data_IF_447143757078
#
_entry.id   IF_447143757078
#
_cell.length_a   1.000
_cell.length_b   1.000
_cell.length_c   1.000
_cell.angle_alpha   90.00
_cell.angle_beta   90.00
_cell.angle_gamma   90.00
#
_symmetry.space_group_name_H-M   'P 1'
#
loop_
_entity.id
_entity.type
_entity.pdbx_description
1 polymer ?
#
# COMPACT_ATOMS: atom_id res chain seq x y z
N UNK A 1 -61.83 33.01 -24.82
CA UNK A 1 -60.96 31.94 -24.59
C UNK A 1 -60.03 31.98 -23.73
N UNK A 2 -59.60 32.69 -22.38
CA UNK A 2 -58.15 32.65 -22.07
C UNK A 2 -58.28 31.70 -21.26
N UNK A 3 -57.23 30.43 -21.09
CA UNK A 3 -56.48 29.47 -20.60
C UNK A 3 -56.50 29.94 -19.27
N UNK A 4 -56.19 28.49 -18.56
CA UNK A 4 -56.29 28.16 -16.81
C UNK A 4 -54.98 29.14 -16.25
N UNK A 5 -54.75 29.86 -15.25
CA UNK A 5 -53.61 29.81 -13.88
C UNK A 5 -53.79 28.50 -13.56
N UNK A 6 -52.74 27.79 -13.96
CA UNK A 6 -51.73 26.59 -13.00
C UNK A 6 -50.91 27.04 -11.84
N UNK A 7 -51.40 26.97 -10.89
CA UNK A 7 -50.39 26.90 -9.59
C UNK A 7 -49.09 25.48 -9.71
N UNK A 8 -48.46 25.86 -9.59
CA UNK A 8 -47.40 24.62 -9.46
C UNK A 8 -46.39 24.53 -8.16
N UNK A 9 -47.00 24.39 -7.08
CA UNK A 9 -45.95 23.48 -5.92
C UNK A 9 -44.54 24.26 -5.54
N UNK A 10 -44.88 24.31 -4.50
CA UNK A 10 -43.50 24.44 -3.61
C UNK A 10 -42.76 23.24 -3.39
N UNK A 11 -41.76 23.10 -3.88
CA UNK A 11 -41.28 21.63 -3.43
C UNK A 11 -39.45 21.84 -2.68
N UNK A 12 -39.51 21.11 -1.35
CA UNK A 12 -38.19 20.99 -0.91
C UNK A 12 -37.24 21.22 -1.31
N UNK A 13 -36.33 21.08 -0.19
CA UNK A 13 -34.85 20.73 -0.44
C UNK A 13 -34.46 18.73 -0.95
N UNK A 14 -33.82 18.41 -1.51
CA UNK A 14 -33.37 17.61 -1.18
C UNK A 14 -31.62 17.56 -1.65
N UNK A 15 -31.25 18.24 0.14
CA UNK A 15 -29.69 18.19 0.32
C UNK A 15 -29.30 16.34 -0.48
N UNK A 16 -28.35 16.76 -0.93
CA UNK A 16 -27.37 15.75 -1.37
C UNK A 16 -26.28 15.14 -0.72
N UNK A 17 -26.76 14.52 0.24
CA UNK A 17 -25.47 14.14 1.62
C UNK A 17 -24.49 13.72 0.62
N UNK A 18 -23.17 14.05 0.79
CA UNK A 18 -21.60 13.51 0.82
C UNK A 18 -21.71 12.03 1.06
N UNK A 19 -22.14 10.75 0.66
CA UNK A 19 -21.58 9.59 0.90
C UNK A 19 -20.24 9.34 0.56
N UNK A 20 -19.73 10.31 1.89
CA UNK A 20 -18.35 9.86 1.83
C UNK A 20 -18.34 7.89 2.02
N UNK A 21 -18.15 7.64 1.15
CA UNK A 21 -17.41 5.93 0.88
C UNK A 21 -16.58 5.84 1.49
N UNK A 22 -16.41 5.45 2.72
CA UNK A 22 -15.39 5.08 3.53
C UNK A 22 -14.99 3.78 2.74
N UNK A 23 -13.42 4.01 2.55
CA UNK A 23 -12.78 2.87 1.28
C UNK A 23 -12.43 1.96 2.65
N UNK A 24 -12.69 0.82 2.45
CA UNK A 24 -12.18 -0.47 3.57
C UNK A 24 -10.46 -0.18 3.70
N UNK A 25 -10.06 0.57 4.52
CA UNK A 25 -8.35 0.51 4.69
C UNK A 25 -8.02 -1.11 5.10
N UNK A 26 -7.71 -1.83 3.88
CA UNK A 26 -7.77 -3.72 4.44
C UNK A 26 -6.60 -3.14 5.45
N UNK A 27 -6.37 -3.32 6.93
CA UNK A 27 -5.44 -3.58 7.17
C UNK A 27 -4.17 -4.29 6.57
N UNK A 28 -3.48 -3.65 6.54
CA UNK A 28 -1.96 -4.67 6.09
C UNK A 28 -1.41 -5.16 6.92
N UNK A 29 -1.15 -6.32 5.91
CA UNK A 29 -0.27 -7.85 7.58
C UNK A 29 0.38 -6.96 7.77
N UNK A 30 0.77 -7.48 9.20
CA UNK A 30 1.36 -6.92 10.45
C UNK A 30 2.96 -6.66 9.83
N UNK A 31 3.74 -5.94 10.07
CA UNK A 31 5.19 -5.86 10.30
C UNK A 31 5.58 -6.15 11.43
N UNK A 32 6.33 -7.24 11.20
CA UNK A 32 7.30 -7.75 12.45
C UNK A 32 9.01 -7.78 11.80
N UNK A 33 9.20 -6.50 12.51
CA UNK A 33 11.13 -6.06 11.88
C UNK A 33 11.76 -7.05 12.36
N UNK A 34 13.15 -8.01 12.02
CA UNK A 34 13.55 -8.26 12.75
C UNK A 34 14.64 -8.08 13.79
N UNK A 35 14.91 -8.75 14.53
CA UNK A 35 15.90 -8.17 15.67
C UNK A 35 17.21 -8.18 15.53
N UNK A 36 17.69 -6.67 16.19
CA UNK A 36 19.02 -6.59 15.84
C UNK A 36 19.10 -4.95 14.60
N UNK A 37 17.96 -4.98 14.12
CA UNK A 37 17.62 -3.44 13.68
C UNK A 37 18.00 -2.41 14.53
N UNK A 38 18.52 -1.15 14.23
CA UNK A 38 18.25 0.03 14.70
C UNK A 38 16.89 0.59 14.84
N UNK A 39 16.14 1.53 15.57
CA UNK A 39 14.89 1.52 15.51
C UNK A 39 14.19 2.21 14.32
N UNK A 40 15.51 3.29 13.47
CA UNK A 40 14.83 3.90 12.57
C UNK A 40 15.24 2.71 11.29
N UNK A 41 15.79 1.79 11.33
CA UNK A 41 15.81 0.41 10.08
C UNK A 41 14.73 -0.78 10.23
N UNK A 42 14.17 -0.49 11.40
CA UNK A 42 13.14 -1.35 11.56
C UNK A 42 11.92 -0.53 11.21
N UNK A 43 11.43 0.38 11.09
CA UNK A 43 10.83 1.73 10.21
C UNK A 43 10.68 1.85 8.94
N UNK A 44 12.21 1.74 8.34
CA UNK A 44 12.56 1.57 7.33
C UNK A 44 11.67 -0.23 6.41
N UNK A 45 12.62 -1.08 7.29
CA UNK A 45 12.03 -2.16 6.77
C UNK A 45 10.47 -2.79 6.67
N UNK A 46 9.70 -1.95 7.79
CA UNK A 46 8.32 -1.65 7.88
C UNK A 46 7.67 -0.91 6.33
N UNK A 47 8.60 -0.81 5.82
CA UNK A 47 8.33 0.32 5.05
C UNK A 47 8.07 -0.20 3.66
N UNK A 48 9.73 -1.33 3.24
CA UNK A 48 9.99 -2.17 2.55
C UNK A 48 8.89 -3.44 2.55
N UNK A 49 8.35 -3.54 3.72
CA UNK A 49 7.35 -4.64 3.81
C UNK A 49 5.60 -4.28 2.85
N UNK A 50 5.56 -2.99 3.40
CA UNK A 50 4.38 -2.12 2.99
C UNK A 50 4.06 -1.95 1.56
N UNK A 51 5.48 -1.70 0.87
CA UNK A 51 5.42 -1.94 -0.76
C UNK A 51 5.59 -3.10 -1.26
N UNK A 52 6.10 -4.07 -0.81
CA UNK A 52 6.17 -5.61 -1.11
C UNK A 52 4.44 -6.39 -1.22
N UNK A 53 3.80 -6.12 0.32
CA UNK A 53 1.98 -6.58 0.18
C UNK A 53 2.03 -6.07 -0.88
N UNK A 54 1.52 -4.37 -1.02
CA UNK A 54 0.93 -3.58 -2.09
C UNK A 54 1.31 -3.84 -3.46
N UNK A 55 2.49 -4.74 -3.62
CA UNK A 55 3.11 -5.16 -5.24
C UNK A 55 2.19 -6.43 -4.99
N UNK A 56 2.15 -7.30 -4.16
CA UNK A 56 1.55 -8.85 -4.05
C UNK A 56 0.38 -8.64 -4.52
N UNK A 57 -0.36 -7.76 -3.83
CA UNK A 57 -1.85 -6.96 -3.97
C UNK A 57 -2.18 -6.68 -5.08
N UNK A 58 -1.22 -6.28 -6.05
CA UNK A 58 -1.51 -5.65 -7.38
C UNK A 58 -1.26 -7.19 -8.70
N UNK A 59 -0.52 -8.16 -8.52
CA UNK A 59 -0.35 -9.34 -8.33
C UNK A 59 -1.42 -10.27 -8.17
N UNK A 60 -2.89 -9.89 -7.57
CA UNK A 60 -3.57 -10.42 -7.31
C UNK A 60 -4.00 -11.89 -5.90
N UNK A 61 -2.65 -11.35 -5.06
CA UNK A 61 -2.76 -12.45 -4.00
C UNK A 61 -3.47 -11.89 -3.30
N UNK A 62 -3.94 -12.76 -2.04
CA UNK A 62 -4.74 -12.31 -1.08
C UNK A 62 -4.11 -12.18 0.65
N UNK A 63 -3.55 -10.80 0.28
CA UNK A 63 -2.70 -10.56 1.51
C UNK A 63 -3.34 -10.57 2.90
N UNK A 64 -4.71 -10.40 2.66
CA UNK A 64 -5.32 -10.53 4.20
C UNK A 64 -5.58 -11.59 4.50
N UNK A 65 -5.36 -13.17 4.21
CA UNK A 65 -4.96 -14.39 5.01
C UNK A 65 -4.00 -14.15 6.38
N UNK A 66 -3.86 -15.10 6.96
CA UNK A 66 -3.12 -15.31 7.48
C UNK A 66 -1.70 -15.78 7.20
N UNK A 67 -2.14 -16.57 6.25
CA UNK A 67 -0.94 -17.69 5.82
C UNK A 67 -1.13 -17.61 4.23
N UNK A 68 -1.17 -16.48 3.67
CA UNK A 68 -0.86 -16.17 2.14
C UNK A 68 0.50 -17.06 1.83
N UNK A 69 0.27 -17.41 0.38
CA UNK A 69 1.21 -18.64 -0.10
C UNK A 69 1.21 -17.30 -1.43
N UNK A 70 2.82 -17.16 -1.95
CA UNK A 70 2.74 -16.50 -3.01
C UNK A 70 4.36 -16.97 -4.03
N UNK A 71 4.22 -16.91 -4.94
CA UNK A 71 5.35 -17.36 -5.95
C UNK A 71 6.81 -16.61 -5.69
N UNK A 72 7.77 -17.57 -5.43
CA UNK A 72 8.79 -16.52 -4.62
C UNK A 72 9.30 -15.74 -5.67
N UNK A 73 9.18 -15.95 -7.09
CA UNK A 73 9.59 -15.08 -8.35
C UNK A 73 9.02 -13.41 -8.20
N UNK A 74 7.67 -13.71 -7.53
CA UNK A 74 6.70 -12.66 -7.62
C UNK A 74 7.07 -11.89 -6.11
N UNK A 75 7.45 -12.78 -4.80
CA UNK A 75 7.68 -12.01 -3.28
C UNK A 75 9.46 -11.49 -3.70
N UNK A 76 10.02 -12.35 -4.55
CA UNK A 76 11.60 -11.10 -4.98
C UNK A 76 11.56 -9.86 -5.45
N UNK A 77 10.47 -10.55 -6.84
CA UNK A 77 10.63 -8.64 -7.47
C UNK A 77 10.33 -7.81 -6.50
N UNK A 78 9.02 -8.14 -5.83
CA UNK A 78 7.91 -7.12 -5.13
C UNK A 78 8.70 -6.20 -4.07
N UNK A 79 10.12 -7.29 -3.54
CA UNK A 79 10.56 -6.84 -2.47
C UNK A 79 11.89 -6.05 -2.87
N UNK A 80 12.48 -5.93 -4.28
CA UNK A 80 13.35 -5.59 -5.00
C UNK A 80 13.00 -4.04 -4.86
N UNK A 81 11.25 -4.03 -5.69
CA UNK A 81 10.68 -2.98 -6.18
C UNK A 81 10.75 -1.80 -4.65
N UNK A 82 10.60 -2.55 -3.57
CA UNK A 82 10.10 -1.71 -1.88
C UNK A 82 11.33 -1.42 -2.19
N UNK A 83 12.36 -2.42 -2.03
CA UNK A 83 13.66 -1.64 -1.51
C UNK A 83 14.33 -0.39 -2.62
N UNK A 84 14.36 -0.76 -3.43
CA UNK A 84 14.17 0.66 -4.54
C UNK A 84 13.58 1.53 -4.09
N UNK A 85 11.95 1.31 -3.95
CA UNK A 85 11.20 2.76 -3.88
C UNK A 85 11.96 3.37 -2.29
N UNK A 86 11.92 2.62 -1.12
CA UNK A 86 12.55 3.23 -0.36
C UNK A 86 13.55 4.02 -0.61
N UNK A 87 15.13 3.11 -1.07
CA UNK A 87 16.05 3.88 -1.71
C UNK A 87 15.61 5.26 -2.33
N UNK A 88 14.66 5.85 -2.92
CA UNK A 88 14.25 6.97 -3.93
C UNK A 88 13.76 7.68 -2.87
N UNK A 89 13.36 6.99 -1.74
CA UNK A 89 12.65 8.15 -0.99
C UNK A 89 13.89 8.56 0.59
N UNK A 90 14.49 7.73 0.54
CA UNK A 90 15.24 7.85 1.47
C UNK A 90 16.80 8.39 1.10
N UNK A 91 17.37 8.24 0.08
CA UNK A 91 18.27 8.60 0.01
C UNK A 91 19.30 7.52 0.19
N UNK A 92 19.39 6.29 0.90
CA UNK A 92 20.30 5.59 1.99
C UNK A 92 19.53 4.51 2.37
N UNK A 93 20.02 3.49 2.27
CA UNK A 93 20.06 2.60 3.10
C UNK A 93 21.24 1.84 3.62
N UNK A 94 20.76 1.81 4.95
CA UNK A 94 22.06 0.87 6.21
C UNK A 94 22.73 -0.34 5.33
N UNK A 95 23.34 -0.77 5.66
CA UNK A 95 23.91 -1.92 5.72
C UNK A 95 23.11 -2.79 6.50
N UNK A 96 22.80 -2.44 7.65
CA UNK A 96 21.99 -4.07 8.33
C UNK A 96 20.86 -4.06 8.18
N UNK A 97 20.13 -2.90 7.29
CA UNK A 97 19.17 -3.01 6.55
C UNK A 97 19.10 -3.96 5.07
N UNK A 98 20.05 -3.97 4.84
CA UNK A 98 20.17 -4.33 2.58
C UNK A 98 20.74 -5.58 2.99
N UNK A 99 21.49 -6.20 4.30
CA UNK A 99 21.53 -7.51 4.70
C UNK A 99 20.67 -7.69 4.66
N UNK A 100 19.37 -7.64 5.54
CA UNK A 100 18.04 -8.16 5.69
C UNK A 100 16.93 -8.01 5.32
N UNK A 101 17.08 -7.12 4.14
CA UNK A 101 16.00 -7.12 2.80
C UNK A 101 16.23 -7.01 2.29
N UNK A 102 17.31 -6.57 1.73
CA UNK A 102 17.78 -5.96 0.19
C UNK A 102 18.19 -6.51 -0.40
N UNK A 103 19.17 -7.41 0.44
CA UNK A 103 20.45 -8.45 -0.39
C UNK A 103 20.17 -9.74 -1.09
N UNK A 104 19.60 -9.16 -2.65
CA UNK A 104 18.85 -9.88 -3.09
C UNK A 104 19.60 -9.46 -4.42
N UNK A 105 19.94 -10.80 -5.72
CA UNK A 105 21.25 -10.41 -6.93
C UNK A 105 20.88 -9.34 -7.75
N UNK A 106 19.76 -9.05 -7.79
CA UNK A 106 19.58 -7.44 -8.59
C UNK A 106 19.80 -6.87 -7.91
N UNK A 107 20.10 -6.15 -6.50
CA UNK A 107 21.23 -5.59 -5.78
C UNK A 107 22.60 -5.73 -5.73
N UNK A 108 22.79 -6.62 -6.30
CA UNK A 108 24.32 -6.83 -6.21
C UNK A 108 24.98 -6.12 -7.75
N UNK A 109 24.68 -5.31 -8.28
CA UNK A 109 24.14 -4.76 -9.92
C UNK A 109 25.09 -3.68 -10.36
N UNK A 110 25.03 -2.61 -9.43
CA UNK A 110 25.42 -1.37 -9.76
C UNK A 110 26.62 -0.94 -8.49
N UNK A 111 27.72 -1.85 -8.86
CA UNK A 111 29.09 -1.15 -9.02
C UNK A 111 29.90 -0.51 -10.02
#
# INVERSE_FOLDING_TARGET
MLKLIRSRIFRPMVGLGLLLTAVPVQALPECEAPAGLEAKDQIHYCMIHTFRTACLARKGYDMAKENWTVMQTDYEACTIDGCDQLFEQTGALSEALFLKACNMVQFDRNL
#
